data_IF_865983253662
#
_entry.id   IF_865983253662
#
_cell.length_a   1.000
_cell.length_b   1.000
_cell.length_c   1.000
_cell.angle_alpha   90.00
_cell.angle_beta   90.00
_cell.angle_gamma   90.00
#
_symmetry.space_group_name_H-M   'P 1'
#
loop_
_entity.id
_entity.type
_entity.pdbx_description
1 polymer ?
#
# COMPACT_ATOMS: atom_id res chain seq x y z
N UNK A 1 -25.32 4.51 -2.16
CA UNK A 1 -23.97 5.11 -1.29
C UNK A 1 -22.78 3.82 -1.83
N UNK A 2 -21.65 4.89 -1.91
CA UNK A 2 -21.01 3.57 -2.42
C UNK A 2 -19.39 3.85 -1.30
N UNK A 3 -19.11 2.97 -0.99
CA UNK A 3 -17.86 3.09 0.31
C UNK A 3 -17.02 1.94 0.19
N UNK A 4 -15.77 2.61 -0.33
CA UNK A 4 -14.64 1.79 -0.75
C UNK A 4 -13.79 1.64 0.81
N UNK A 5 -13.46 0.63 1.31
CA UNK A 5 -12.36 0.87 2.61
C UNK A 5 -10.84 0.67 2.68
N UNK A 6 -10.21 1.63 2.89
CA UNK A 6 -8.88 1.73 2.90
C UNK A 6 -8.53 1.11 4.33
N UNK A 7 -7.59 0.20 3.77
CA UNK A 7 -6.86 -0.74 4.87
C UNK A 7 -5.10 -0.91 4.80
N UNK A 8 -4.73 -0.65 5.84
CA UNK A 8 -2.86 -0.68 6.05
C UNK A 8 -2.63 -2.53 6.60
N UNK A 9 -1.40 -3.08 6.28
CA UNK A 9 -1.00 -3.75 6.36
C UNK A 9 0.18 -3.85 7.06
N UNK A 10 0.44 -2.75 7.22
CA UNK A 10 2.42 -2.78 7.96
C UNK A 10 3.26 -3.65 7.22
N UNK A 11 3.04 -3.27 5.60
CA UNK A 11 4.31 -3.87 4.87
C UNK A 11 3.92 -5.77 4.00
N UNK A 12 3.07 -5.59 5.00
CA UNK A 12 2.44 -7.12 4.15
C UNK A 12 1.43 -7.09 3.63
N UNK A 13 0.97 -6.09 2.65
CA UNK A 13 0.10 -5.93 1.53
C UNK A 13 0.04 -7.15 0.75
N UNK A 14 1.26 -7.81 -0.16
CA UNK A 14 1.45 -8.33 -0.76
C UNK A 14 0.54 -9.89 -0.41
N UNK A 15 0.88 -10.49 0.98
CA UNK A 15 0.11 -11.77 1.59
C UNK A 15 -1.08 -11.37 1.74
N UNK A 16 -1.42 -10.34 2.27
CA UNK A 16 -3.03 -10.08 2.58
C UNK A 16 -3.56 -10.09 0.66
N UNK A 17 -3.31 -9.68 0.06
CA UNK A 17 -4.08 -9.68 -1.46
C UNK A 17 -3.91 -11.08 -1.92
N UNK A 18 -3.26 -11.90 -2.09
CA UNK A 18 -2.87 -13.94 -1.96
C UNK A 18 -4.02 -14.08 -1.19
N UNK A 19 -3.92 -13.87 0.13
CA UNK A 19 -4.96 -14.28 0.96
C UNK A 19 -6.47 -14.05 0.35
N UNK A 20 -6.99 -12.74 -0.29
CA UNK A 20 -8.13 -11.94 -0.53
C UNK A 20 -8.54 -13.14 -1.92
N UNK A 21 -7.70 -13.26 -3.06
CA UNK A 21 -7.63 -13.55 -3.88
C UNK A 21 -8.10 -14.98 -3.89
N UNK A 22 -7.42 -15.90 -3.05
CA UNK A 22 -7.80 -17.20 -2.56
C UNK A 22 -8.98 -17.47 -1.55
N UNK A 23 -9.23 -16.63 -0.63
CA UNK A 23 -10.73 -16.49 0.15
C UNK A 23 -11.75 -16.04 0.02
N UNK A 24 -11.50 -15.16 -1.09
CA UNK A 24 -12.93 -14.34 -1.62
C UNK A 24 -13.01 -14.39 -2.76
N UNK A 25 -11.89 -14.87 -4.02
CA UNK A 25 -11.92 -15.08 -5.77
C UNK A 25 -11.73 -13.66 -5.96
N UNK A 26 -11.08 -12.74 -4.94
CA UNK A 26 -10.77 -11.46 -5.42
C UNK A 26 -10.08 -11.29 -6.21
N UNK A 27 -10.74 -10.13 -7.57
CA UNK A 27 -9.19 -9.53 -8.62
C UNK A 27 -8.73 -8.78 -8.00
N UNK A 28 -7.71 -8.29 -8.30
CA UNK A 28 -6.43 -7.26 -7.72
C UNK A 28 -6.55 -6.15 -8.99
N UNK A 29 -7.23 -4.94 -8.98
CA UNK A 29 -7.25 -4.12 -9.95
C UNK A 29 -6.13 -3.20 -10.58
N UNK A 30 -5.78 -2.59 -8.87
CA UNK A 30 -4.34 -1.72 -9.20
C UNK A 30 -3.58 -2.32 -8.43
N UNK A 31 -1.85 -2.74 -8.73
CA UNK A 31 -1.42 -2.57 -8.12
C UNK A 31 -0.13 -1.35 -8.18
N UNK A 32 0.35 -0.62 -7.00
CA UNK A 32 1.58 0.44 -7.35
C UNK A 32 2.64 0.04 -6.07
N UNK A 33 3.84 -0.55 -6.25
CA UNK A 33 4.59 0.03 -5.67
C UNK A 33 4.87 1.38 -5.21
N UNK A 34 6.10 1.10 -3.71
CA UNK A 34 6.11 2.57 -3.41
C UNK A 34 7.30 3.19 -4.23
N UNK A 35 8.07 2.57 -5.15
CA UNK A 35 8.72 3.16 -5.94
C UNK A 35 8.71 3.29 -7.22
N UNK A 36 7.10 2.67 -7.41
CA UNK A 36 6.56 3.66 -8.41
C UNK A 36 5.88 4.61 -8.64
N UNK A 37 5.87 5.18 -7.47
CA UNK A 37 5.45 6.12 -7.04
C UNK A 37 6.08 7.78 -7.94
N UNK A 38 5.11 8.18 -8.64
CA UNK A 38 5.54 9.50 -9.67
C UNK A 38 6.19 10.62 -9.05
N UNK A 39 5.42 10.82 -7.74
CA UNK A 39 5.52 12.04 -7.02
C UNK A 39 6.89 12.06 -6.06
N UNK A 40 7.78 12.68 -5.92
CA UNK A 40 8.98 12.62 -4.78
C UNK A 40 8.51 12.12 -3.42
N UNK A 41 8.87 11.03 -3.02
CA UNK A 41 8.68 10.77 -1.48
C UNK A 41 8.66 11.64 0.01
N UNK A 42 8.25 12.77 -0.42
CA UNK A 42 8.08 14.28 0.46
C UNK A 42 6.71 14.66 -0.09
N UNK A 43 5.68 13.55 0.86
CA UNK A 43 4.50 14.16 1.23
C UNK A 43 4.22 14.05 2.63
N UNK A 44 3.90 14.51 3.90
CA UNK A 44 3.26 14.34 5.05
C UNK A 44 2.51 13.56 5.06
N UNK A 45 2.30 12.24 4.94
CA UNK A 45 1.09 11.54 4.75
C UNK A 45 1.75 9.81 5.01
N UNK A 46 0.71 8.96 6.07
CA UNK A 46 1.00 8.11 6.29
C UNK A 46 2.43 7.21 6.33
N UNK A 47 2.67 8.44 7.15
CA UNK A 47 4.08 7.72 8.64
C UNK A 47 3.32 8.49 9.57
N UNK A 48 3.05 7.53 10.59
CA UNK A 48 2.83 7.35 12.05
C UNK A 48 4.17 7.96 12.79
N UNK A 49 4.25 8.89 12.91
CA UNK A 49 5.63 10.00 13.30
C UNK A 49 6.76 9.04 13.36
N UNK A 50 7.80 10.36 12.59
CA UNK A 50 9.11 10.38 13.28
C UNK A 50 10.13 9.28 12.68
N UNK A 51 10.14 9.46 11.41
CA UNK A 51 10.89 9.46 10.62
C UNK A 51 11.34 9.80 9.70
N UNK A 52 12.64 9.68 8.66
CA UNK A 52 12.31 9.86 7.31
C UNK A 52 12.08 8.69 6.35
N UNK A 53 11.23 8.81 5.56
CA UNK A 53 10.81 8.07 4.67
C UNK A 53 12.23 7.20 3.96
N UNK A 54 11.89 5.77 3.60
CA UNK A 54 12.66 4.85 3.39
C UNK A 54 13.34 5.68 1.83
N UNK A 55 15.07 5.72 1.94
CA UNK A 55 15.68 5.93 1.23
C UNK A 55 15.60 4.99 -0.38
N UNK A 56 15.93 5.59 -1.10
CA UNK A 56 15.43 5.79 -2.90
C UNK A 56 16.19 3.82 -3.06
N UNK A 57 17.52 3.04 -2.10
CA UNK A 57 17.65 2.17 -2.45
C UNK A 57 17.57 0.94 -1.23
N UNK A 58 15.98 0.96 -0.99
CA UNK A 58 15.36 0.25 -0.52
C UNK A 58 14.04 -0.31 -1.11
#
# INVERSE_FOLDING_TARGET
MKVEPYLMFEGRCDEALEFYRHALGAQVTMLMRYKDNPEPAAGEGCADGSGPGPTPEM
#
